data_IF_815557316724
#
_entry.id   IF_815557316724
#
_cell.length_a   1.000
_cell.length_b   1.000
_cell.length_c   1.000
_cell.angle_alpha   90.00
_cell.angle_beta   90.00
_cell.angle_gamma   90.00
#
_symmetry.space_group_name_H-M   'P 1'
#
loop_
_entity.id
_entity.type
_entity.pdbx_description
1 polymer ?
#
# COMPACT_ATOMS: atom_id res chain seq x y z
N UNK A 1 14.18 -6.83 -4.98
CA UNK A 1 12.92 -8.00 -4.87
C UNK A 1 12.19 -8.24 -3.73
N UNK A 2 10.57 -7.53 -4.22
CA UNK A 2 9.72 -7.12 -3.50
C UNK A 2 8.76 -8.44 -3.90
N UNK A 3 8.49 -8.29 -2.82
CA UNK A 3 7.04 -9.05 -2.71
C UNK A 3 5.81 -8.39 -1.89
N UNK A 4 4.07 -9.17 -2.05
CA UNK A 4 3.42 -8.20 -1.83
C UNK A 4 3.10 -8.16 0.01
N UNK A 5 3.99 -8.83 0.94
CA UNK A 5 4.29 -8.28 2.56
C UNK A 5 5.04 -6.82 2.31
N UNK A 6 6.17 -6.39 1.42
CA UNK A 6 6.66 -5.55 1.49
C UNK A 6 6.03 -4.08 1.04
N UNK A 7 4.96 -4.32 0.26
CA UNK A 7 3.48 -3.47 -0.13
C UNK A 7 2.82 -3.44 0.88
N UNK A 8 2.61 -4.61 1.50
CA UNK A 8 1.47 -4.11 3.26
C UNK A 8 2.51 -3.33 4.43
N UNK A 9 3.84 -3.42 4.44
CA UNK A 9 4.50 -3.30 5.60
C UNK A 9 4.31 -1.58 5.17
N UNK A 10 4.72 -1.12 4.20
CA UNK A 10 5.43 0.48 3.81
C UNK A 10 3.82 1.14 3.68
N UNK A 11 2.77 -0.09 3.49
CA UNK A 11 1.33 1.17 3.54
C UNK A 11 1.60 1.56 4.92
N UNK A 12 1.29 0.41 5.46
CA UNK A 12 1.09 0.68 7.01
C UNK A 12 2.01 1.89 7.59
N UNK A 13 3.03 1.67 7.19
CA UNK A 13 4.10 3.01 7.14
C UNK A 13 3.50 4.40 7.04
N UNK A 14 2.81 4.20 5.77
CA UNK A 14 2.48 5.56 5.31
C UNK A 14 1.44 6.07 5.79
N UNK A 15 0.31 4.83 6.29
CA UNK A 15 -0.98 5.30 7.33
C UNK A 15 -0.41 6.18 8.74
N UNK A 16 0.73 5.76 9.02
CA UNK A 16 1.03 6.13 10.60
C UNK A 16 1.77 7.27 10.09
N UNK A 17 2.15 7.28 9.47
CA UNK A 17 2.38 9.32 9.23
C UNK A 17 1.40 9.81 9.38
N UNK A 18 0.50 9.65 8.24
CA UNK A 18 -0.73 10.13 7.83
C UNK A 18 -1.59 10.43 9.15
N UNK A 19 -1.47 9.59 9.98
CA UNK A 19 -2.15 9.71 10.95
C UNK A 19 -1.86 10.61 11.95
N UNK A 20 -0.07 10.77 12.36
CA UNK A 20 0.52 11.96 12.55
C UNK A 20 0.51 13.21 12.01
N UNK A 21 0.10 13.48 11.06
CA UNK A 21 0.62 14.81 10.35
C UNK A 21 -0.51 15.39 9.24
N UNK A 22 -1.36 14.39 8.62
CA UNK A 22 -2.29 14.50 8.17
C UNK A 22 -4.05 13.81 8.06
N UNK A 23 -3.84 13.76 9.69
CA UNK A 23 -5.18 13.50 10.04
C UNK A 23 -6.17 12.49 9.41
N UNK A 24 -5.43 11.51 9.16
CA UNK A 24 -5.42 9.72 8.30
C UNK A 24 -5.78 10.47 6.83
N UNK A 25 -5.14 11.41 6.21
CA UNK A 25 -5.81 11.60 5.16
C UNK A 25 -4.72 11.10 3.72
N UNK A 26 -4.94 10.16 3.08
CA UNK A 26 -3.96 9.15 1.94
C UNK A 26 -4.58 9.12 0.48
N UNK A 27 -4.08 9.65 0.05
CA UNK A 27 -4.91 9.62 -1.50
C UNK A 27 -3.35 8.40 -2.24
N UNK A 28 -4.09 7.24 -2.62
CA UNK A 28 -3.47 6.68 -3.63
C UNK A 28 -3.60 6.24 -4.90
N UNK A 29 -2.75 6.32 -5.55
CA UNK A 29 -3.04 6.09 -6.90
C UNK A 29 -2.43 5.17 -8.39
N UNK A 30 -2.55 4.23 -8.68
CA UNK A 30 -1.81 3.06 -9.39
C UNK A 30 -0.95 4.14 -10.89
N UNK A 31 0.17 3.56 -10.48
CA UNK A 31 1.41 3.84 -11.14
C UNK A 31 1.51 2.76 -12.48
N UNK A 32 2.16 1.69 -12.24
CA UNK A 32 2.61 0.70 -13.02
C UNK A 32 2.90 -0.45 -12.63
N UNK A 33 2.56 -1.76 -12.95
CA UNK A 33 3.05 -3.19 -12.42
C UNK A 33 2.77 -4.03 -14.04
N UNK A 34 3.68 -4.94 -14.23
CA UNK A 34 3.71 -5.67 -15.30
C UNK A 34 3.07 -6.99 -14.97
N UNK A 35 3.66 -7.71 -14.49
CA UNK A 35 3.24 -8.89 -13.98
C UNK A 35 2.09 -8.79 -13.54
N UNK A 36 0.76 -9.48 -14.07
CA UNK A 36 -0.23 -9.54 -13.61
C UNK A 36 -0.44 -10.32 -11.96
N UNK A 37 0.03 -11.07 -11.58
CA UNK A 37 0.15 -11.96 -10.36
C UNK A 37 0.71 -11.03 -9.61
N UNK A 38 1.79 -10.59 -9.71
CA UNK A 38 2.88 -9.82 -8.59
C UNK A 38 1.83 -8.13 -8.38
N UNK A 39 1.32 -7.89 -9.47
CA UNK A 39 0.14 -6.96 -8.93
C UNK A 39 -1.21 -7.02 -8.60
N UNK A 40 -1.38 -7.78 -8.81
CA UNK A 40 -2.76 -8.51 -7.80
C UNK A 40 -2.23 -8.92 -6.46
N UNK A 41 -1.57 -9.12 -6.81
CA UNK A 41 -1.17 -9.58 -4.75
C UNK A 41 -0.84 -8.29 -3.82
N UNK A 42 0.44 -7.77 -4.76
CA UNK A 42 0.82 -6.60 -4.12
C UNK A 42 -0.28 -5.59 -3.97
N UNK A 43 -1.16 -5.02 -4.89
CA UNK A 43 -2.31 -3.94 -4.97
C UNK A 43 -3.28 -4.60 -4.22
N UNK A 44 -3.02 -6.11 -3.44
CA UNK A 44 -4.41 -6.39 -2.60
C UNK A 44 -3.90 -6.10 -1.34
N UNK A 45 -2.77 -6.42 -0.97
CA UNK A 45 -2.25 -6.16 0.52
C UNK A 45 -2.04 -4.90 0.40
N UNK A 46 -1.74 -3.61 -0.07
CA UNK A 46 -1.69 -2.21 -0.10
C UNK A 46 -3.26 -1.83 -0.12
N UNK A 47 -4.29 -2.43 -0.67
CA UNK A 47 -5.09 -1.94 -0.28
C UNK A 47 -6.17 -2.43 0.98
N UNK A 48 -5.34 -3.77 1.32
CA UNK A 48 -5.95 -4.08 2.63
C UNK A 48 -5.15 -3.45 3.88
N UNK A 49 -3.63 -2.86 3.81
CA UNK A 49 -3.26 -2.17 4.89
C UNK A 49 -4.08 -0.76 4.85
N UNK A 50 -4.57 -0.21 3.60
CA UNK A 50 -5.52 1.58 3.73
C UNK A 50 -6.26 1.03 4.66
N UNK A 51 -7.42 -0.01 4.62
CA UNK A 51 -8.60 -0.09 5.28
C UNK A 51 -8.63 -1.04 6.96
N UNK A 52 -7.38 -0.67 7.20
CA UNK A 52 -7.09 -0.90 8.59
C UNK A 52 -6.89 0.21 9.55
#
# INVERSE_FOLDING_TARGET
>A
NLDAPDYEWITRELVEIARRHARGRVVSTLEGGYSLTALRQSTAAHVGALME
#
